data_IF_879848551545
#
_entry.id   IF_879848551545
#
_cell.length_a   1.000
_cell.length_b   1.000
_cell.length_c   1.000
_cell.angle_alpha   90.00
_cell.angle_beta   90.00
_cell.angle_gamma   90.00
#
_symmetry.space_group_name_H-M   'P 1'
#
loop_
_entity.id
_entity.type
_entity.pdbx_description
1 polymer ?
#
# COMPACT_ATOMS: atom_id res chain seq x y z
N UNK A 1 -13.23 26.58 -12.48
CA UNK A 1 -12.92 26.65 -11.05
C UNK A 1 -13.18 26.97 -10.05
N UNK A 2 -14.27 26.25 -8.77
CA UNK A 2 -14.08 27.90 -7.90
C UNK A 2 -13.27 27.72 -6.48
N UNK A 3 -12.62 28.88 -6.58
CA UNK A 3 -12.04 28.60 -5.33
C UNK A 3 -12.46 28.64 -4.12
N UNK A 4 -12.15 27.36 -3.52
CA UNK A 4 -12.97 27.11 -2.43
C UNK A 4 -12.14 27.54 -1.10
N UNK A 5 -13.01 28.72 -0.33
CA UNK A 5 -11.81 29.42 0.38
C UNK A 5 -11.65 28.66 2.13
N UNK A 6 -10.93 29.01 2.66
CA UNK A 6 -10.22 28.10 3.86
C UNK A 6 -11.22 28.40 4.93
N UNK A 7 -11.85 27.50 5.84
CA UNK A 7 -12.31 27.88 7.07
C UNK A 7 -11.34 27.96 8.08
N UNK A 8 -12.10 28.59 9.19
CA UNK A 8 -11.33 28.63 10.38
C UNK A 8 -10.84 27.11 11.02
N UNK A 9 -11.76 26.00 10.79
CA UNK A 9 -11.42 24.61 11.19
C UNK A 9 -10.93 24.42 10.30
N UNK A 10 -10.71 24.52 9.31
CA UNK A 10 -9.76 23.72 8.66
C UNK A 10 -8.21 24.34 8.19
N UNK A 11 -8.32 25.77 9.01
CA UNK A 11 -6.85 26.52 9.11
C UNK A 11 -6.31 25.79 10.33
N UNK A 12 -6.98 25.94 11.42
CA UNK A 12 -6.69 25.44 12.62
C UNK A 12 -5.86 23.51 12.76
N UNK A 13 -7.06 22.90 11.87
CA UNK A 13 -6.32 21.55 11.70
C UNK A 13 -4.86 21.79 10.76
N UNK A 14 -4.97 22.54 9.92
CA UNK A 14 -3.66 22.88 9.18
C UNK A 14 -2.30 23.36 10.08
N UNK A 15 -2.68 24.13 10.64
CA UNK A 15 -1.84 24.27 11.78
C UNK A 15 -1.06 23.39 13.25
N UNK A 16 -2.21 22.36 13.21
CA UNK A 16 -1.98 21.24 13.73
C UNK A 16 -1.18 19.97 13.04
N UNK A 17 -1.54 19.80 12.26
CA UNK A 17 -0.89 19.00 11.45
C UNK A 17 0.85 19.56 10.62
N UNK A 18 0.65 20.41 10.80
CA UNK A 18 2.07 20.97 9.56
C UNK A 18 3.09 20.45 10.80
N UNK A 19 2.92 20.17 12.28
CA UNK A 19 4.02 19.97 13.18
C UNK A 19 4.86 18.58 13.22
N UNK A 20 3.34 17.76 12.31
CA UNK A 20 3.52 16.41 12.66
C UNK A 20 4.05 15.79 11.21
N UNK A 21 3.29 16.45 10.34
CA UNK A 21 2.93 15.66 8.73
C UNK A 21 3.25 16.91 7.88
N UNK A 22 3.50 15.69 6.37
CA UNK A 22 4.55 16.40 5.11
C UNK A 22 3.18 17.10 4.83
N UNK A 23 3.07 18.03 3.88
CA UNK A 23 2.20 18.75 3.17
C UNK A 23 1.09 17.53 2.33
N UNK A 24 1.79 16.35 1.77
CA UNK A 24 0.92 15.34 0.79
C UNK A 24 0.27 14.50 1.94
N UNK A 25 -0.03 14.59 3.28
CA UNK A 25 -0.33 13.85 3.77
C UNK A 25 -1.84 14.70 4.39
N UNK A 26 -1.11 16.02 4.98
CA UNK A 26 -1.97 17.28 5.21
C UNK A 26 -3.00 17.18 4.41
N UNK A 27 -2.75 17.32 3.12
CA UNK A 27 -3.68 17.64 1.58
C UNK A 27 -4.94 16.22 1.65
N UNK A 28 -4.28 14.90 2.29
CA UNK A 28 -5.11 13.53 1.85
C UNK A 28 -6.46 14.15 3.11
N UNK A 29 -5.82 14.34 4.47
CA UNK A 29 -6.62 15.02 5.69
C UNK A 29 -7.79 15.94 5.18
N UNK A 30 -7.42 16.93 4.74
CA UNK A 30 -8.07 18.01 4.51
C UNK A 30 -8.96 18.03 2.92
N UNK A 31 -8.59 16.67 2.39
CA UNK A 31 -8.94 16.69 1.11
C UNK A 31 -8.70 17.73 -0.15
N UNK A 32 -7.87 18.44 -0.21
CA UNK A 32 -7.45 19.69 -0.70
C UNK A 32 -6.02 19.21 -1.33
N UNK A 33 -6.05 20.17 -2.70
CA UNK A 33 -4.49 19.58 -3.33
C UNK A 33 -3.10 20.34 -2.83
N UNK A 34 -2.20 19.43 -2.93
CA UNK A 34 -1.39 19.84 -2.31
C UNK A 34 -0.47 21.08 -2.36
N UNK A 35 -0.95 21.68 -3.71
CA UNK A 35 -0.56 22.81 -4.46
C UNK A 35 -1.11 23.99 -3.53
N UNK A 36 -2.18 23.46 -2.93
CA UNK A 36 -3.29 24.94 -1.73
C UNK A 36 -2.61 24.34 -0.70
N UNK A 37 -2.43 23.75 -0.34
CA UNK A 37 -1.49 23.29 1.06
C UNK A 37 -0.33 24.25 1.39
N UNK A 38 0.60 23.70 0.61
CA UNK A 38 1.61 24.49 0.46
C UNK A 38 1.60 26.14 0.42
N UNK A 39 0.52 26.23 -0.97
CA UNK A 39 0.54 27.45 -0.95
C UNK A 39 0.18 28.46 0.80
N UNK A 40 -0.90 27.90 1.28
CA UNK A 40 -1.47 28.36 2.54
C UNK A 40 -0.72 28.39 3.61
N UNK A 41 0.58 27.11 3.94
CA UNK A 41 1.23 26.88 5.01
C UNK A 41 2.57 28.24 4.39
N UNK A 42 2.50 28.13 3.54
CA UNK A 42 3.66 30.06 2.87
C UNK A 42 3.00 31.05 3.12
N UNK A 43 1.53 31.57 2.93
CA UNK A 43 0.77 32.52 3.72
C UNK A 43 0.99 32.73 4.94
N UNK A 44 0.49 31.83 5.38
CA UNK A 44 0.52 31.79 7.01
C UNK A 44 2.02 31.80 7.70
N UNK A 45 3.20 31.50 7.01
CA UNK A 45 4.59 31.52 7.53
C UNK A 45 4.82 30.18 8.50
N UNK A 46 4.01 29.51 8.27
CA UNK A 46 4.04 28.20 9.00
C UNK A 46 5.34 27.27 8.39
N UNK A 47 5.69 26.63 9.43
CA UNK A 47 7.08 25.16 8.70
C UNK A 47 6.66 24.00 8.89
N UNK A 48 6.59 23.05 7.97
CA UNK A 48 6.02 21.77 8.15
C UNK A 48 7.59 20.76 7.98
N UNK A 49 6.69 19.88 8.65
CA UNK A 49 8.16 18.44 7.88
C UNK A 49 8.29 17.85 6.81
N UNK A 50 9.30 18.15 6.92
CA UNK A 50 9.72 17.28 5.56
C UNK A 50 9.10 15.81 5.30
N UNK A 51 9.16 15.27 3.98
CA UNK A 51 8.37 14.07 3.45
C UNK A 51 9.48 13.14 3.98
N UNK A 52 10.63 12.91 3.93
CA UNK A 52 11.79 12.03 4.04
C UNK A 52 12.02 11.75 5.63
N UNK A 53 11.96 13.02 6.62
CA UNK A 53 11.98 12.69 7.82
C UNK A 53 10.71 12.10 8.74
N UNK A 54 9.69 12.58 8.24
CA UNK A 54 8.52 11.81 8.06
C UNK A 54 8.25 10.39 7.91
N UNK A 55 8.68 9.75 6.90
CA UNK A 55 8.62 8.47 6.26
C UNK A 55 9.55 7.88 7.36
N UNK A 56 10.70 8.80 7.64
CA UNK A 56 12.18 7.98 8.87
C UNK A 56 11.44 7.61 9.74
N UNK A 57 10.25 8.71 10.26
CA UNK A 57 9.47 8.55 11.83
C UNK A 57 8.60 7.28 11.71
N UNK A 58 8.00 7.58 10.84
CA UNK A 58 7.26 6.04 10.47
C UNK A 58 7.34 4.87 10.50
N UNK A 59 8.59 4.64 9.67
CA UNK A 59 9.58 3.63 10.04
C UNK A 59 10.12 3.01 11.51
N UNK A 60 10.67 3.81 11.87
CA UNK A 60 11.08 3.84 13.46
C UNK A 60 9.97 3.07 14.01
N UNK A 61 8.88 4.05 14.41
CA UNK A 61 7.61 3.84 14.60
C UNK A 61 7.23 2.38 14.72
N UNK A 62 6.92 2.08 13.31
CA UNK A 62 7.22 0.46 13.37
C UNK A 62 8.13 -0.68 13.89
N UNK A 63 9.61 -0.55 13.43
CA UNK A 63 10.26 -0.91 14.43
C UNK A 63 10.23 -1.16 16.02
N UNK A 64 9.92 0.19 16.32
CA UNK A 64 9.88 0.23 17.55
C UNK A 64 8.36 -0.83 18.21
N UNK A 65 7.24 -0.96 17.29
CA UNK A 65 6.34 -1.31 17.69
C UNK A 65 5.92 -2.49 17.44
N UNK A 66 7.20 -3.04 16.97
CA UNK A 66 7.47 -4.48 16.35
C UNK A 66 7.83 -5.40 17.95
N UNK A 67 8.60 -4.49 18.48
CA UNK A 67 9.10 -4.90 19.85
C UNK A 67 7.94 -4.96 21.23
N UNK A 68 7.17 -4.51 21.05
CA UNK A 68 5.90 -4.84 21.84
C UNK A 68 5.17 -6.07 21.13
N UNK A 69 5.36 -7.13 21.42
CA UNK A 69 4.75 -8.55 20.75
C UNK A 69 3.36 -8.67 20.91
N UNK A 70 2.78 -8.17 20.32
CA UNK A 70 0.87 -8.21 20.37
C UNK A 70 0.95 -7.90 19.25
N UNK A 71 1.11 -8.23 17.36
CA UNK A 71 0.35 -8.07 16.61
C UNK A 71 -0.99 -8.37 16.91
N UNK A 72 -2.21 -7.54 17.15
CA UNK A 72 -3.97 -8.58 16.89
C UNK A 72 -3.76 -9.53 15.93
N UNK A 73 -4.23 -10.31 16.15
CA UNK A 73 -4.42 -11.78 15.24
C UNK A 73 -5.42 -11.39 13.83
N UNK A 74 -4.75 -10.58 12.82
CA UNK A 74 -5.30 -10.21 12.06
C UNK A 74 -5.60 -11.53 11.45
N UNK A 75 -7.56 -11.15 11.79
CA UNK A 75 -8.47 -12.31 11.05
C UNK A 75 -8.17 -13.72 10.70
N UNK A 76 -7.84 -14.64 11.35
CA UNK A 76 -7.83 -16.08 10.72
C UNK A 76 -8.90 -15.79 9.45
N UNK A 77 -8.54 -15.52 8.38
CA UNK A 77 -9.12 -15.61 7.08
C UNK A 77 -9.17 -17.50 7.08
N UNK A 78 -10.27 -17.77 6.99
CA UNK A 78 -10.78 -18.87 6.78
C UNK A 78 -10.14 -18.82 5.09
N UNK A 79 -8.97 -19.95 5.09
CA UNK A 79 -8.35 -19.51 3.69
C UNK A 79 -9.67 -20.11 2.92
N UNK A 80 -10.42 -19.75 2.13
CA UNK A 80 -11.74 -20.23 1.57
C UNK A 80 -10.69 -21.75 0.55
N UNK A 81 -11.67 -21.81 0.35
CA UNK A 81 -11.58 -23.87 -0.40
C UNK A 81 -10.87 -22.55 -1.80
N UNK A 82 -11.25 -21.55 -2.68
CA UNK A 82 -10.46 -20.88 -3.74
C UNK A 82 -9.68 -20.33 -3.22
N UNK A 83 -9.11 -19.65 -2.48
CA UNK A 83 -7.76 -19.22 -1.91
C UNK A 83 -6.88 -20.43 -2.21
N UNK A 84 -6.97 -21.42 -1.72
CA UNK A 84 -6.27 -22.68 -1.43
C UNK A 84 -5.92 -23.51 -2.83
N UNK A 85 -6.77 -23.41 -3.56
CA UNK A 85 -6.63 -24.03 -4.73
C UNK A 85 -5.83 -22.74 -5.81
N UNK A 86 -6.11 -21.27 -5.94
CA UNK A 86 -5.42 -20.41 -6.21
C UNK A 86 -3.84 -20.42 -5.62
N UNK A 87 -3.46 -21.07 -4.76
CA UNK A 87 -2.31 -20.92 -4.12
C UNK A 87 -1.68 -22.15 -4.91
N UNK A 88 -2.33 -23.09 -4.85
CA UNK A 88 -1.90 -24.65 -4.98
C UNK A 88 -1.69 -24.52 -6.60
N UNK A 89 -1.92 -23.37 -7.20
CA UNK A 89 -2.06 -23.04 -8.79
C UNK A 89 -1.05 -22.48 -9.05
N UNK A 90 -0.93 -21.27 -8.12
CA UNK A 90 0.40 -20.37 -8.37
C UNK A 90 1.82 -21.17 -8.04
N UNK A 91 1.38 -21.87 -7.30
CA UNK A 91 3.26 -22.50 -6.51
C UNK A 91 3.37 -23.78 -7.59
N UNK A 92 2.11 -24.31 -8.25
CA UNK A 92 2.35 -25.30 -9.33
C UNK A 92 3.00 -25.00 -10.28
N UNK A 93 2.63 -23.49 -11.05
CA UNK A 93 3.36 -22.67 -12.04
C UNK A 93 4.57 -22.13 -11.90
N UNK A 94 4.98 -21.64 -11.48
CA UNK A 94 6.11 -21.63 -10.35
C UNK A 94 7.21 -22.26 -10.41
N UNK A 95 6.89 -23.90 -9.93
CA UNK A 95 7.60 -24.61 -10.27
C UNK A 95 8.26 -25.13 -11.32
N UNK A 96 6.90 -25.46 -12.53
CA UNK A 96 7.15 -25.33 -13.63
C UNK A 96 8.27 -24.31 -14.05
N UNK A 97 7.64 -23.09 -13.87
CA UNK A 97 8.29 -22.08 -14.61
C UNK A 97 10.00 -22.15 -14.24
N UNK A 98 10.39 -22.38 -13.36
CA UNK A 98 11.30 -22.81 -12.53
C UNK A 98 12.28 -23.93 -13.42
N UNK A 99 11.61 -25.00 -13.79
CA UNK A 99 12.12 -26.30 -14.16
C UNK A 99 12.38 -26.20 -15.87
N UNK A 100 11.72 -25.16 -16.15
CA UNK A 100 11.49 -24.72 -17.75
C UNK A 100 12.60 -24.22 -18.00
N UNK A 101 12.79 -22.91 -16.88
CA UNK A 101 14.39 -22.10 -16.94
C UNK A 101 15.27 -23.04 -17.09
N UNK A 102 15.48 -24.04 -16.21
CA UNK A 102 16.88 -24.53 -16.08
C UNK A 102 16.75 -25.24 -17.40
N UNK A 103 15.77 -25.77 -17.94
CA UNK A 103 15.94 -26.49 -19.45
C UNK A 103 16.04 -25.84 -20.76
N UNK A 104 15.95 -24.48 -20.20
CA UNK A 104 16.29 -23.10 -21.39
C UNK A 104 14.85 -23.05 -22.52
N UNK A 105 13.51 -23.54 -21.75
CA UNK A 105 12.52 -23.29 -22.21
C UNK A 105 11.26 -22.32 -21.50
N UNK A 106 10.75 -21.74 -21.80
CA UNK A 106 9.42 -20.68 -21.69
C UNK A 106 8.46 -21.55 -21.42
N UNK A 107 7.56 -21.15 -20.33
CA UNK A 107 5.99 -22.10 -20.02
C UNK A 107 5.23 -20.92 -20.38
N UNK A 108 4.34 -20.83 -21.20
CA UNK A 108 2.79 -20.07 -21.46
C UNK A 108 1.98 -20.36 -20.47
N UNK A 109 1.53 -19.28 -20.10
CA UNK A 109 0.56 -19.13 -18.49
C UNK A 109 -1.14 -20.00 -19.25
N UNK A 110 -1.60 -19.79 -20.49
CA UNK A 110 -2.68 -20.15 -20.97
C UNK A 110 -2.79 -21.79 -21.24
N UNK A 111 -1.16 -22.18 -22.09
CA UNK A 111 -0.71 -23.31 -22.33
C UNK A 111 -1.10 -24.01 -20.62
N UNK A 112 -0.19 -23.38 -19.29
CA UNK A 112 -0.44 -24.26 -18.79
C UNK A 112 -1.37 -23.99 -18.07
N UNK A 113 -2.70 -23.45 -18.11
CA UNK A 113 -3.99 -23.52 -17.49
C UNK A 113 -4.80 -24.71 -18.41
N UNK A 114 -4.34 -24.88 -19.18
CA UNK A 114 -5.36 -25.89 -20.30
C UNK A 114 -4.60 -27.26 -19.75
N UNK A 115 -3.35 -27.61 -19.83
CA UNK A 115 -2.87 -28.48 -18.97
C UNK A 115 -3.30 -28.52 -17.54
N UNK A 116 -3.02 -28.04 -16.63
CA UNK A 116 -3.52 -28.01 -15.39
C UNK A 116 -5.07 -28.79 -15.08
N UNK A 117 -6.14 -28.09 -16.12
CA UNK A 117 -7.73 -28.72 -16.30
C UNK A 117 -7.45 -29.70 -16.42
N UNK A 118 -6.46 -30.17 -17.80
CA UNK A 118 -6.86 -31.22 -18.41
C UNK A 118 -5.89 -32.32 -17.09
N UNK A 119 -5.68 -32.43 -16.33
CA UNK A 119 -4.88 -33.26 -15.10
C UNK A 119 -5.75 -33.31 -13.98
N UNK A 120 -5.83 -31.83 -13.68
CA UNK A 120 -6.93 -31.84 -12.46
C UNK A 120 -8.34 -32.19 -12.92
N UNK A 121 -9.02 -31.88 -13.61
CA UNK A 121 -10.64 -31.89 -13.94
C UNK A 121 -11.04 -33.38 -14.46
N UNK A 122 -10.15 -34.23 -14.90
CA UNK A 122 -10.20 -35.21 -16.31
C UNK A 122 -10.29 -34.87 -17.64
N UNK A 123 -10.18 -35.41 -18.53
CA UNK A 123 -10.72 -35.08 -19.65
C UNK A 123 -12.19 -36.00 -19.63
#
# INVERSE_FOLDING_TARGET
>A
MAKKSWSTQEMDRLCTLSKDCPPSVIAKELSRPVTSVRKKLREIGVSYVKGDEWKRKQVQMLISNDNRGELPRRNREEMTEEAQVLNEFWTTLLSMASVAKKQGKRVDVLSFIDTYRKIKLGG
#
